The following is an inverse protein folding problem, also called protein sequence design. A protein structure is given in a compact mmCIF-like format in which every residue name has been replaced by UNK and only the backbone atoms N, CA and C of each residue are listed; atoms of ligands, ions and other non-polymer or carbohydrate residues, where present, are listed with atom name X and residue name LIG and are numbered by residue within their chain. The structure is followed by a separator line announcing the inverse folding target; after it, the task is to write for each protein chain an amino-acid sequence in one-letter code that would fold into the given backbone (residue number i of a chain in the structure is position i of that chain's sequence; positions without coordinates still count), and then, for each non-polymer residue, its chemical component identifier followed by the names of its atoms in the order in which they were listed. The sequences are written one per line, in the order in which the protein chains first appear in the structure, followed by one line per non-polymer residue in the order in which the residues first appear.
data_IF_331541708054
#
_entry.id   IF_331541708054
#
_cell.length_a   1.000
_cell.length_b   1.000
_cell.length_c   1.000
_cell.angle_alpha   90.00
_cell.angle_beta   90.00
_cell.angle_gamma   90.00
#
_symmetry.space_group_name_H-M   'P 1'
#
loop_
_entity.id
_entity.type
_entity.pdbx_description
1 polymer ?
#
# COMPACT_ATOMS: atom_id res chain seq x y z
N UNK A 1 -6.34 -2.17 -14.77
CA UNK A 1 -6.79 -0.38 -14.02
C UNK A 1 -5.27 -0.24 -14.21
N UNK A 2 -5.03 1.29 -13.49
CA UNK A 2 -3.78 2.01 -13.31
C UNK A 2 -4.21 2.64 -12.22
N UNK A 3 -3.03 3.77 -11.78
CA UNK A 3 -3.39 4.45 -10.12
C UNK A 3 -3.78 5.64 -10.29
N UNK A 4 -4.45 5.76 -9.05
CA UNK A 4 -6.14 6.32 -9.02
C UNK A 4 -7.50 5.76 -9.33
N UNK A 5 -7.39 5.06 -10.34
CA UNK A 5 -8.14 4.40 -11.19
C UNK A 5 -9.02 3.17 -10.09
N UNK A 6 -10.35 3.27 -10.27
CA UNK A 6 -10.99 2.11 -9.40
C UNK A 6 -11.88 1.36 -10.11
N UNK A 7 -12.67 0.49 -10.05
CA UNK A 7 -13.49 -0.28 -10.53
C UNK A 7 -14.24 -1.66 -9.50
N UNK A 8 -15.47 -1.84 -9.82
CA UNK A 8 -16.16 -2.33 -9.01
C UNK A 8 -16.84 -3.95 -9.63
N UNK A 9 -15.89 -5.05 -8.94
CA UNK A 9 -16.16 -6.07 -9.17
C UNK A 9 -17.57 -7.10 -8.30
N UNK A 10 -18.08 -8.00 -9.42
CA UNK A 10 -18.95 -9.19 -8.64
C UNK A 10 -18.42 -8.85 -6.64
N UNK A 11 -17.19 -8.91 -6.26
CA UNK A 11 -17.12 -9.36 -4.74
C UNK A 11 -17.39 -8.03 -4.23
N UNK A 12 -17.05 -6.78 -5.02
CA UNK A 12 -16.86 -5.30 -4.24
C UNK A 12 -15.98 -4.20 -4.81
N UNK A 13 -15.71 -3.51 -4.50
CA UNK A 13 -15.01 -2.27 -5.20
C UNK A 13 -13.24 -2.15 -5.06
N UNK A 14 -12.51 -1.98 -5.76
CA UNK A 14 -11.38 -1.92 -5.90
C UNK A 14 -11.01 -0.63 -6.45
N UNK A 15 -9.73 0.00 -5.67
CA UNK A 15 -8.99 1.62 -6.26
C UNK A 15 -7.64 0.93 -6.15
N UNK A 16 -6.95 1.59 -7.11
CA UNK A 16 -5.61 1.55 -6.97
C UNK A 16 -4.68 2.38 -6.09
N UNK A 17 -3.66 2.64 -5.13
CA UNK A 17 -3.67 3.70 -4.22
C UNK A 17 -2.15 4.30 -5.01
N UNK A 18 -1.67 5.15 -5.03
CA UNK A 18 -0.40 5.31 -5.37
C UNK A 18 0.61 4.83 -3.84
N UNK A 19 1.92 4.55 -4.44
CA UNK A 19 2.86 4.08 -3.48
C UNK A 19 4.52 4.37 -4.08
N UNK A 20 5.33 4.91 -2.65
CA UNK A 20 6.47 5.37 -3.08
C UNK A 20 7.59 4.47 -3.48
N UNK A 21 7.62 3.58 -4.22
CA UNK A 21 8.63 2.56 -4.28
C UNK A 21 9.15 2.04 -5.70
N UNK A 22 10.17 1.01 -6.05
CA UNK A 22 9.87 0.50 -7.20
C UNK A 22 8.90 -0.58 -7.62
N UNK A 23 8.96 -0.44 -8.60
CA UNK A 23 8.11 -2.18 -9.42
C UNK A 23 9.30 -2.27 -10.66
N UNK A 24 9.67 -3.69 -10.34
CA UNK A 24 10.33 -4.02 -11.38
C UNK A 24 10.52 -5.94 -11.30
N UNK A 25 10.44 -6.28 -12.31
CA UNK A 25 10.88 -7.79 -12.50
C UNK A 25 12.27 -8.06 -12.47
N UNK A 26 13.06 -9.07 -12.17
CA UNK A 26 14.50 -9.55 -12.83
C UNK A 26 13.97 -10.89 -13.28
N UNK A 27 14.67 -10.80 -14.37
CA UNK A 27 14.91 -11.96 -15.83
C UNK A 27 16.82 -11.97 -15.67
N UNK A 28 17.05 -13.18 -15.48
CA UNK A 28 18.39 -13.10 -15.56
C UNK A 28 18.88 -11.93 -15.20
N UNK A 29 19.70 -11.21 -15.82
CA UNK A 29 20.43 -10.27 -16.15
C UNK A 29 19.81 -9.34 -16.43
N UNK A 30 18.37 -8.82 -16.71
CA UNK A 30 17.46 -7.96 -17.31
C UNK A 30 16.82 -7.19 -16.17
N UNK A 31 16.30 -6.37 -15.93
CA UNK A 31 15.75 -5.36 -15.46
C UNK A 31 14.31 -5.28 -15.89
N UNK A 32 13.18 -5.67 -15.91
CA UNK A 32 11.98 -5.42 -16.80
C UNK A 32 10.82 -4.78 -15.83
N UNK A 33 10.94 -3.20 -16.51
CA UNK A 33 10.20 -2.47 -15.67
C UNK A 33 8.63 -2.67 -15.83
N UNK A 34 8.06 -2.68 -14.53
CA UNK A 34 6.54 -3.57 -14.44
C UNK A 34 5.60 -2.67 -13.82
N UNK A 35 5.74 -0.77 -14.39
CA UNK A 35 4.60 0.13 -14.07
C UNK A 35 5.33 0.99 -12.72
N UNK A 36 4.62 1.38 -11.89
CA UNK A 36 4.64 2.72 -11.05
C UNK A 36 3.91 1.61 -10.02
N UNK A 37 5.00 1.54 -8.42
CA UNK A 37 4.40 0.76 -7.76
C UNK A 37 2.96 0.70 -7.11
N UNK A 38 2.21 0.19 -6.26
CA UNK A 38 0.70 0.74 -6.01
C UNK A 38 -0.01 -0.28 -4.39
N UNK A 39 -0.47 0.50 -3.63
CA UNK A 39 -1.52 -0.06 -2.95
C UNK A 39 -2.60 -0.40 -3.07
N UNK A 40 -3.64 -1.18 -2.27
CA UNK A 40 -5.04 -1.50 -3.19
C UNK A 40 -5.63 -0.33 -1.72
N UNK A 41 -6.99 0.24 -2.34
CA UNK A 41 -8.01 0.14 -1.33
C UNK A 41 -9.51 -0.82 -1.96
N UNK A 42 -9.77 -1.22 -0.84
CA UNK A 42 -10.58 -2.68 -1.32
C UNK A 42 -11.91 -2.09 0.04
N UNK A 43 -12.80 -2.05 -0.75
CA UNK A 43 -14.38 -2.57 -0.28
C UNK A 43 -15.39 -4.07 -0.41
N UNK A 44 -15.61 -4.78 0.30
CA UNK A 44 -16.01 -5.75 0.33
C UNK A 44 -16.76 -6.16 1.38
N UNK A 45 -18.18 -6.71 1.50
CA UNK A 45 -18.96 -6.51 2.40
C UNK A 45 -19.49 -5.15 2.88
N UNK A 46 -19.34 -4.31 2.84
CA UNK A 46 -18.72 -2.95 3.43
C UNK A 46 -18.08 -2.87 4.68
N UNK A 47 -16.60 -3.69 4.36
CA UNK A 47 -15.44 -3.37 4.64
C UNK A 47 -14.19 -2.58 4.68
N UNK A 48 -13.88 -1.46 4.45
CA UNK A 48 -12.82 -0.95 3.80
C UNK A 48 -11.56 -1.51 4.54
N UNK A 49 -10.41 -1.68 3.60
CA UNK A 49 -8.88 -2.14 3.37
C UNK A 49 -8.30 -1.59 2.96
N UNK A 50 -7.28 -0.95 3.23
CA UNK A 50 -6.30 -0.41 2.82
C UNK A 50 -4.78 -1.11 2.93
N UNK A 51 -4.13 -1.63 1.49
CA UNK A 51 -3.27 -2.47 1.61
C UNK A 51 -2.05 -1.77 1.05
N UNK A 52 -0.94 -0.92 2.00
CA UNK A 52 -0.56 0.27 0.63
C UNK A 52 0.88 -0.55 0.21
N UNK A 53 1.20 -2.00 0.17
CA UNK A 53 1.87 -2.50 -0.89
C UNK A 53 3.32 -2.13 0.23
N UNK A 54 4.62 -2.51 -0.80
CA UNK A 54 5.95 -1.47 -0.49
C UNK A 54 5.99 -0.18 -0.71
N UNK A 55 6.10 0.81 0.24
CA UNK A 55 6.07 1.69 -0.12
C UNK A 55 6.56 2.63 1.57
N UNK A 56 7.72 3.67 0.95
CA UNK A 56 7.62 4.67 2.02
C UNK A 56 6.50 5.65 2.72
N UNK A 57 6.86 6.27 3.57
CA UNK A 57 5.26 7.25 3.85
C UNK A 57 6.12 8.45 3.00
N UNK A 58 4.90 8.73 2.65
CA UNK A 58 4.36 10.37 1.96
C UNK A 58 3.24 11.04 2.37
N UNK A 59 3.02 11.99 2.09
CA UNK A 59 2.30 13.00 2.63
C UNK A 59 0.64 12.99 2.26
N UNK A 60 0.68 11.97 0.77
CA UNK A 60 -0.81 12.04 0.10
C UNK A 60 -1.44 10.68 0.55
N UNK A 61 -0.83 9.94 1.57
CA UNK A 61 -1.44 8.71 2.48
C UNK A 61 -2.65 9.41 3.32
N UNK A 62 -2.31 11.05 3.78
CA UNK A 62 -3.57 11.74 4.21
C UNK A 62 -4.95 11.64 3.57
N UNK A 63 -4.57 11.76 2.20
CA UNK A 63 -5.70 11.85 1.24
C UNK A 63 -6.83 10.87 1.13
N UNK A 64 -6.00 9.64 1.66
CA UNK A 64 -6.68 8.36 1.66
C UNK A 64 -7.47 7.84 3.13
N UNK A 65 -7.22 8.68 4.51
CA UNK A 65 -7.89 8.72 5.65
C UNK A 65 -8.63 9.97 5.10
N UNK A 66 -8.69 11.18 4.32
CA UNK A 66 -9.77 11.81 4.14
C UNK A 66 -10.55 11.28 2.89
N UNK A 67 -10.18 10.11 2.50
CA UNK A 67 -11.40 10.20 0.96
C UNK A 67 -12.35 8.96 1.50
N UNK A 68 -11.84 8.14 2.57
CA UNK A 68 -12.59 7.06 2.81
C UNK A 68 -12.45 6.75 3.97
N UNK A 69 -13.62 6.42 5.57
CA UNK A 69 -13.07 5.54 6.36
C UNK A 69 -12.79 3.96 6.35
N UNK A 70 -11.35 3.90 6.87
CA UNK A 70 -10.58 2.58 6.70
C UNK A 70 -11.14 1.88 8.11
N UNK A 71 -11.12 0.25 7.88
CA UNK A 71 -11.92 -0.61 8.94
C UNK A 71 -10.30 -1.06 8.91
N UNK A 72 -9.41 -1.54 8.36
CA UNK A 72 -8.01 -1.73 8.40
C UNK A 72 -7.20 -1.38 7.53
N UNK A 73 -6.14 -0.71 8.24
CA UNK A 73 -4.74 -0.78 7.37
C UNK A 73 -3.28 -1.43 7.63
N UNK A 74 -3.13 -2.46 6.45
CA UNK A 74 -2.51 -2.93 6.50
C UNK A 74 -0.72 -1.76 5.73
N UNK A 75 0.21 -1.56 6.81
CA UNK A 75 1.00 -0.78 6.31
C UNK A 75 2.74 -1.32 7.10
N UNK A 76 3.43 -1.73 5.81
CA UNK A 76 4.54 -2.02 6.30
C UNK A 76 5.79 -1.46 6.85
N UNK A 77 6.76 -2.46 8.05
CA UNK A 77 7.25 -1.72 8.81
C UNK A 77 8.72 -2.20 8.93
N UNK A 78 9.36 -2.87 7.82
CA UNK A 78 10.79 -3.33 7.42
C UNK A 78 11.31 -2.70 7.76
N UNK A 79 11.38 -1.24 7.58
CA UNK A 79 12.79 -0.50 6.90
C UNK A 79 13.48 -1.03 5.59
N UNK A 80 14.41 0.08 5.95
CA UNK A 80 15.24 -0.16 4.63
C UNK A 80 14.49 0.09 2.96
N UNK A 81 13.98 -0.85 2.69
CA UNK A 81 12.87 -0.66 1.63
C UNK A 81 11.72 -0.23 1.39
N UNK A 82 11.15 -0.01 2.51
CA UNK A 82 9.71 0.06 3.39
C UNK A 82 9.82 1.10 3.98
N UNK A 83 8.85 1.79 5.06
CA UNK A 83 8.28 2.33 6.27
C UNK A 83 8.97 1.33 7.57
N UNK A 84 10.24 1.98 8.03
CA UNK A 84 10.08 1.55 9.43
C UNK A 84 9.17 2.32 10.45
N UNK A 85 9.11 1.50 11.79
CA UNK A 85 8.37 1.64 12.82
C UNK A 85 7.87 3.47 13.29
N UNK A 86 8.86 4.01 12.83
CA UNK A 86 8.40 5.60 13.44
C UNK A 86 7.24 5.82 12.22
N UNK A 87 7.72 5.92 10.91
CA UNK A 87 7.43 6.36 9.37
C UNK A 87 5.78 5.42 9.30
N UNK A 88 6.03 4.36 9.77
CA UNK A 88 4.43 4.09 9.85
C UNK A 88 3.78 4.58 10.97
N UNK A 89 4.07 4.67 12.30
CA UNK A 89 3.30 5.05 13.41
C UNK A 89 2.65 6.76 12.53
N UNK A 90 3.47 7.03 12.03
CA UNK A 90 3.10 8.77 11.75
C UNK A 90 2.33 8.36 10.10
N UNK A 91 2.18 7.55 9.34
CA UNK A 91 1.61 7.20 8.31
C UNK A 91 0.05 6.82 9.01
N UNK A 92 -0.09 6.16 10.55
CA UNK A 92 -1.01 5.63 11.29
C UNK A 92 -1.99 6.80 11.48
N UNK A 93 -1.19 8.46 12.21
CA UNK A 93 -1.28 9.41 12.05
C UNK A 93 -2.96 9.67 11.30
N UNK A 94 -2.73 9.49 10.07
CA UNK A 94 -3.23 9.97 8.87
C UNK A 94 -4.76 9.47 8.95
N UNK A 95 -4.65 8.00 9.54
CA UNK A 95 -5.82 6.99 9.08
C UNK A 95 -6.69 6.78 10.61
N UNK A 96 -8.21 7.19 10.78
CA UNK A 96 -8.94 6.96 12.12
C UNK A 96 -9.43 5.62 12.05
N UNK A 97 -8.31 4.55 11.86
CA UNK A 97 -8.34 3.45 11.92
C UNK A 97 -8.05 1.91 12.80
N UNK A 98 -8.38 0.91 12.66
CA UNK A 98 -7.33 -0.59 12.93
C UNK A 98 -6.36 -0.34 12.01
N UNK A 99 -5.37 -0.79 12.96
CA UNK A 99 -4.13 -1.02 12.26
C UNK A 99 -3.66 -2.16 12.26
N UNK A 100 -3.05 -2.82 11.26
CA UNK A 100 -2.17 -4.40 11.15
C UNK A 100 -0.78 -3.45 10.43
N UNK A 101 -0.13 -4.07 11.29
CA UNK A 101 1.33 -3.50 10.89
C UNK A 101 1.67 -5.44 10.54
N UNK A 102 2.22 -4.86 9.43
CA UNK A 102 3.21 -6.07 8.57
C UNK A 102 4.61 -6.39 8.73
N UNK A 103 5.13 -6.98 9.08
CA UNK A 103 6.95 -6.79 8.92
C UNK A 103 7.00 -7.68 7.64
N UNK A 104 7.76 -7.05 6.92
CA UNK A 104 8.01 -7.49 5.17
C UNK A 104 9.60 -7.45 5.71
N UNK A 105 9.87 -8.76 5.93
CA UNK A 105 11.28 -9.43 5.88
C UNK A 105 12.15 -9.60 4.33
N UNK A 106 12.39 -8.63 3.80
CA UNK A 106 12.89 -9.32 2.51
C UNK A 106 14.38 -9.62 2.54
N UNK A 107 14.42 -10.98 3.27
CA UNK A 107 15.44 -11.90 3.62
C UNK A 107 15.29 -12.85 2.59
N UNK A 108 14.91 -12.49 1.78
CA UNK A 108 14.82 -13.14 0.32
C UNK A 108 15.45 -12.39 -0.86
N UNK A 109 16.40 -12.58 -1.07
CA UNK A 109 17.33 -13.09 -2.46
C UNK A 109 17.61 -11.04 -3.06
N UNK A 110 18.89 -10.69 -2.26
CA UNK A 110 19.97 -10.06 -3.72
C UNK A 110 20.23 -11.21 -4.33
#
# INVERSE_FOLDING_TARGET
MHIGGDYTFDFGWLQLAPAMHGSSYIEGDNIIYMGNPCGFLIEIEGKTIYHAGDTGLFGDMKLIGEKVRLDVAMLPIGGNFVMGIDDAVKAVEFFMTIILLISFSHSTLF
#
